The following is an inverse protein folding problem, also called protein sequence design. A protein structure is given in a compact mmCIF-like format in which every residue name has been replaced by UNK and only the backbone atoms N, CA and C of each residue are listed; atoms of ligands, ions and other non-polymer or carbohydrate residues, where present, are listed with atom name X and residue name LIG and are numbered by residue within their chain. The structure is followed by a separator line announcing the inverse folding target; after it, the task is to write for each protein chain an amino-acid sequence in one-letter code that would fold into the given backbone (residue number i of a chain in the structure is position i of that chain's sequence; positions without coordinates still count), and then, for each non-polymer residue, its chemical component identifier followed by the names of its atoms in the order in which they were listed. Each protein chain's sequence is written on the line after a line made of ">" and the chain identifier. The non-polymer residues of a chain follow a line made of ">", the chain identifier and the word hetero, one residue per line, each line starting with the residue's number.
data_IF_102323696836
#
_entry.id   IF_102323696836
#
_cell.length_a   1.000
_cell.length_b   1.000
_cell.length_c   1.000
_cell.angle_alpha   90.00
_cell.angle_beta   90.00
_cell.angle_gamma   90.00
#
_symmetry.space_group_name_H-M   'P 1'
#
loop_
_entity.id
_entity.type
_entity.pdbx_description
1 polymer ?
#
# COMPACT_ATOMS: atom_id res chain seq x y z
N UNK A 1 -17.78 -39.92 6.49
CA UNK A 1 -17.93 -38.10 6.12
C UNK A 1 -16.35 -38.24 5.90
N UNK A 2 -16.72 -37.42 4.30
CA UNK A 2 -15.55 -37.46 3.54
C UNK A 2 -14.98 -35.65 4.17
N UNK A 3 -13.65 -36.05 4.41
CA UNK A 3 -12.85 -33.96 4.68
C UNK A 3 -12.91 -33.68 3.47
N UNK A 4 -13.93 -32.92 3.59
CA UNK A 4 -14.43 -31.85 2.68
C UNK A 4 -12.82 -31.18 2.44
N UNK A 5 -12.30 -31.60 1.43
CA UNK A 5 -11.18 -30.80 0.84
C UNK A 5 -11.21 -29.25 1.17
N UNK A 6 -10.82 -28.84 2.13
CA UNK A 6 -10.26 -26.97 2.09
C UNK A 6 -9.85 -26.55 1.16
N UNK A 7 -10.88 -25.95 -0.06
CA UNK A 7 -10.42 -25.46 -0.69
C UNK A 7 -9.28 -23.69 -0.28
N UNK A 8 -8.10 -24.01 -1.10
CA UNK A 8 -7.55 -22.71 -0.74
C UNK A 8 -7.94 -21.80 -2.08
N UNK A 9 -8.20 -20.59 -1.50
CA UNK A 9 -8.66 -19.21 -2.11
C UNK A 9 -7.29 -18.91 -3.11
N UNK A 10 -5.86 -19.06 -2.68
CA UNK A 10 -4.97 -18.48 -3.41
C UNK A 10 -4.86 -19.08 -4.62
N UNK A 11 -5.47 -20.72 -4.62
CA UNK A 11 -4.96 -21.10 -5.75
C UNK A 11 -6.14 -20.90 -6.96
N UNK A 12 -6.62 -19.98 -6.54
CA UNK A 12 -8.07 -19.71 -7.57
C UNK A 12 -7.74 -18.53 -8.53
N UNK A 13 -6.40 -18.22 -8.49
CA UNK A 13 -6.05 -16.94 -9.16
C UNK A 13 -4.34 -17.03 -9.28
N UNK A 14 -4.29 -16.58 -10.65
CA UNK A 14 -3.21 -17.01 -11.49
C UNK A 14 -2.11 -15.77 -10.36
N UNK A 15 -2.40 -14.61 -10.35
CA UNK A 15 -1.27 -13.68 -9.43
C UNK A 15 -1.99 -13.14 -8.02
N UNK A 16 -1.43 -12.80 -6.79
CA UNK A 16 -2.36 -12.34 -5.60
C UNK A 16 -1.99 -11.16 -4.74
N UNK A 17 -3.02 -10.44 -4.42
CA UNK A 17 -2.90 -8.96 -3.94
C UNK A 17 -2.57 -7.75 -4.46
N UNK A 18 -2.25 -6.98 -4.55
CA UNK A 18 -1.36 -5.77 -5.21
C UNK A 18 -0.83 -5.89 -6.11
N UNK A 19 0.32 -7.07 -6.23
CA UNK A 19 0.83 -7.50 -7.11
C UNK A 19 0.25 -7.72 -8.45
N UNK A 20 -1.15 -7.59 -8.65
CA UNK A 20 -1.81 -8.32 -9.76
C UNK A 20 -2.42 -6.62 -10.44
N UNK A 21 -1.79 -6.09 -9.85
CA UNK A 21 -2.17 -4.74 -10.46
C UNK A 21 -1.21 -4.76 -12.33
N UNK A 22 -1.87 -3.89 -13.04
CA UNK A 22 -1.47 -3.70 -14.30
C UNK A 22 -0.29 -2.84 -14.08
N UNK A 23 0.77 -3.11 -14.87
CA UNK A 23 2.24 -2.18 -14.49
C UNK A 23 2.49 -0.80 -15.03
N UNK A 24 2.98 -0.06 -14.65
CA UNK A 24 2.85 1.34 -14.37
C UNK A 24 2.99 1.67 -15.94
N UNK A 25 3.83 1.10 -16.50
CA UNK A 25 4.44 1.79 -17.61
C UNK A 25 3.06 1.11 -18.81
N UNK A 26 2.73 0.41 -18.51
CA UNK A 26 1.10 -0.20 -19.80
C UNK A 26 0.10 0.74 -19.52
N UNK A 27 -0.08 1.07 -17.74
CA UNK A 27 -1.35 1.88 -17.77
C UNK A 27 -0.67 3.06 -17.87
N UNK A 28 0.34 3.80 -17.95
CA UNK A 28 0.29 4.93 -17.76
C UNK A 28 -0.09 5.32 -19.77
N UNK A 29 0.45 4.13 -20.36
CA UNK A 29 0.59 4.09 -22.27
C UNK A 29 -1.24 4.26 -22.10
N UNK A 30 -2.17 3.63 -21.79
CA UNK A 30 -3.18 3.54 -21.93
C UNK A 30 -3.85 4.71 -22.00
N UNK A 31 -4.01 4.94 -20.19
CA UNK A 31 -4.27 6.29 -19.57
C UNK A 31 -3.85 7.70 -20.81
N UNK A 32 -2.46 7.72 -21.13
CA UNK A 32 -2.29 8.82 -21.88
C UNK A 32 -2.78 8.86 -23.24
N UNK A 33 -3.76 7.89 -23.99
CA UNK A 33 -4.53 7.94 -24.97
C UNK A 33 -6.12 8.74 -24.80
N UNK A 34 -6.03 8.70 -23.34
CA UNK A 34 -7.26 9.45 -23.05
C UNK A 34 -7.35 11.03 -23.41
N UNK A 35 -8.44 11.11 -23.94
CA UNK A 35 -8.80 12.81 -24.28
C UNK A 35 -8.52 13.73 -22.94
N UNK A 36 -7.92 14.89 -23.51
CA UNK A 36 -7.46 15.93 -22.38
C UNK A 36 -8.76 16.15 -21.23
N UNK A 37 -8.54 16.13 -19.91
CA UNK A 37 -9.28 16.79 -19.14
C UNK A 37 -9.28 17.83 -19.47
N UNK A 38 -10.90 18.35 -19.22
CA UNK A 38 -11.34 19.83 -19.14
C UNK A 38 -10.80 20.50 -17.24
N UNK A 39 -9.90 21.44 -17.99
CA UNK A 39 -9.39 21.67 -16.25
C UNK A 39 -10.69 21.84 -15.00
N UNK A 40 -10.73 21.70 -14.13
CA UNK A 40 -11.98 21.91 -13.14
C UNK A 40 -11.41 22.63 -11.84
N UNK A 41 -11.52 23.97 -11.35
CA UNK A 41 -10.39 23.86 -10.23
C UNK A 41 -11.25 23.46 -8.63
N UNK A 42 -12.42 22.79 -9.20
CA UNK A 42 -12.26 21.93 -7.94
C UNK A 42 -11.77 20.67 -8.07
N UNK A 43 -11.08 20.02 -9.14
CA UNK A 43 -10.65 19.00 -8.84
C UNK A 43 -9.25 19.47 -8.12
N UNK A 44 -9.07 19.18 -6.93
CA UNK A 44 -7.56 19.18 -6.35
C UNK A 44 -6.61 18.46 -6.57
N UNK A 45 -7.09 17.34 -6.77
CA UNK A 45 -5.80 15.48 -7.18
C UNK A 45 -6.61 15.13 -8.00
N UNK A 46 -5.99 14.52 -9.09
CA UNK A 46 -6.65 14.04 -10.08
C UNK A 46 -5.54 12.91 -10.98
N UNK A 47 -5.51 12.74 -12.23
CA UNK A 47 -4.85 11.57 -13.02
C UNK A 47 -3.54 12.24 -13.21
N UNK A 48 -2.99 13.29 -12.70
CA UNK A 48 -1.68 14.08 -13.12
C UNK A 48 -0.19 13.88 -11.97
N UNK A 49 -0.86 13.63 -11.14
CA UNK A 49 0.07 12.97 -10.41
C UNK A 49 0.03 12.06 -9.25
N UNK A 50 -0.27 10.81 -10.34
CA UNK A 50 -0.33 9.39 -9.31
C UNK A 50 -0.26 9.39 -7.91
N UNK A 51 -1.49 10.22 -7.05
CA UNK A 51 -1.52 10.37 -6.09
C UNK A 51 -2.30 8.72 -5.97
N UNK A 52 -2.65 9.03 -4.28
CA UNK A 52 -3.61 7.69 -3.75
C UNK A 52 -4.89 7.62 -4.29
N UNK A 53 -5.31 8.78 -3.64
CA UNK A 53 -6.73 9.26 -4.59
C UNK A 53 -7.09 10.29 -5.00
N UNK A 54 -8.41 10.49 -6.04
CA UNK A 54 -8.65 11.44 -6.26
C UNK A 54 -9.04 12.24 -5.41
N UNK A 55 -9.00 13.64 -5.27
CA UNK A 55 -9.84 14.60 -4.41
C UNK A 55 -10.54 15.85 -4.54
N UNK A 56 -11.99 15.82 -4.69
CA UNK A 56 -12.87 16.92 -5.33
C UNK A 56 -13.31 17.71 -4.34
N UNK A 57 -13.51 19.20 -4.43
CA UNK A 57 -13.80 20.44 -3.84
C UNK A 57 -15.20 20.45 -3.76
N UNK A 58 -15.93 20.40 -2.41
CA UNK A 58 -17.30 20.70 -2.62
C UNK A 58 -17.22 21.95 -2.15
N UNK A 59 -16.79 22.43 -1.07
CA UNK A 59 -16.59 24.01 -0.09
C UNK A 59 -15.60 24.48 0.07
N UNK A 60 -15.52 25.56 0.59
CA UNK A 60 -13.78 25.92 1.33
C UNK A 60 -13.44 25.22 2.54
N UNK A 61 -14.50 24.54 3.23
CA UNK A 61 -13.91 24.01 4.29
C UNK A 61 -14.12 22.00 4.16
N UNK A 62 -14.61 21.31 2.82
CA UNK A 62 -14.87 20.36 2.76
C UNK A 62 -14.07 19.97 1.07
N UNK A 63 -13.50 18.70 1.52
CA UNK A 63 -13.25 18.37 -0.39
C UNK A 63 -13.38 16.76 0.39
N UNK A 64 -13.96 16.14 -1.22
CA UNK A 64 -14.02 14.15 -1.05
C UNK A 64 -12.97 13.37 -1.21
N UNK A 65 -12.40 12.66 -0.43
CA UNK A 65 -11.52 11.71 -0.87
C UNK A 65 -11.88 10.41 -1.61
N UNK A 66 -11.78 10.00 -3.22
CA UNK A 66 -12.11 8.94 -3.65
C UNK A 66 -11.09 7.85 -4.36
N UNK A 67 -11.16 6.54 -4.00
CA UNK A 67 -9.85 5.69 -4.43
C UNK A 67 -11.35 4.45 -4.52
N UNK A 68 -10.91 3.82 -5.32
CA UNK A 68 -10.87 2.06 -5.70
C UNK A 68 -10.06 0.95 -5.31
N UNK A 69 -9.83 0.20 -4.95
CA UNK A 69 -8.82 -0.87 -4.34
C UNK A 69 -9.52 -2.38 -4.62
N UNK A 70 -8.95 -3.24 -5.55
CA UNK A 70 -9.48 -4.81 -5.24
C UNK A 70 -8.57 -5.65 -5.84
N UNK A 71 -8.50 -6.66 -5.36
CA UNK A 71 -7.65 -7.69 -5.79
C UNK A 71 -7.85 -9.52 -5.80
N UNK A 72 -7.38 -10.49 -5.99
CA UNK A 72 -6.84 -11.59 -5.61
C UNK A 72 -7.03 -12.36 -4.58
N UNK A 73 -7.05 -12.92 -4.06
CA UNK A 73 -6.89 -13.73 -2.81
C UNK A 73 -5.43 -13.52 -2.58
N UNK A 74 -4.93 -13.30 -1.57
CA UNK A 74 -3.83 -13.43 -1.06
C UNK A 74 -3.53 -14.07 0.16
N UNK A 75 -4.86 -14.55 0.86
CA UNK A 75 -4.14 -15.43 2.01
C UNK A 75 -5.30 -16.35 1.82
N UNK A 76 -5.17 -17.66 2.06
CA UNK A 76 -6.43 -18.93 2.19
C UNK A 76 -7.70 -18.97 2.93
N UNK A 77 -7.65 -18.04 3.97
CA UNK A 77 -8.57 -17.72 5.28
C UNK A 77 -10.00 -16.30 4.82
N UNK A 78 -10.75 -16.93 4.29
CA UNK A 78 -11.45 -15.89 3.60
C UNK A 78 -11.94 -14.65 4.31
N UNK A 79 -12.41 -14.77 5.99
CA UNK A 79 -12.29 -14.21 7.20
C UNK A 79 -11.34 -12.48 6.65
N UNK A 80 -9.97 -13.36 7.17
CA UNK A 80 -8.57 -12.68 6.70
C UNK A 80 -8.51 -11.68 5.29
N UNK A 81 -8.72 -12.50 4.58
CA UNK A 81 -9.15 -11.89 3.12
C UNK A 81 -9.90 -10.56 3.18
N UNK A 82 -10.83 -11.02 3.59
CA UNK A 82 -11.72 -9.74 3.46
C UNK A 82 -11.48 -8.53 4.58
N UNK A 83 -10.39 -8.81 5.54
CA UNK A 83 -10.04 -7.67 6.23
C UNK A 83 -8.74 -7.16 5.60
N UNK A 84 -7.79 -7.69 5.16
CA UNK A 84 -7.06 -7.18 4.52
C UNK A 84 -7.06 -5.98 2.96
N UNK A 85 -8.28 -6.73 2.20
CA UNK A 85 -8.32 -5.89 1.43
C UNK A 85 -9.39 -4.37 1.77
N UNK A 86 -10.15 -4.87 3.06
CA UNK A 86 -10.55 -3.57 3.51
C UNK A 86 -9.62 -2.46 3.81
N UNK A 87 -8.79 -3.62 4.57
CA UNK A 87 -7.77 -2.40 4.95
C UNK A 87 -6.81 -1.93 4.28
N UNK A 88 -6.36 -2.50 2.70
CA UNK A 88 -5.80 -1.87 2.12
C UNK A 88 -6.53 -0.79 1.33
N UNK A 89 -8.07 -0.83 0.69
CA UNK A 89 -8.74 0.22 0.24
C UNK A 89 -9.11 1.80 0.83
N UNK A 90 -8.95 1.07 2.74
CA UNK A 90 -9.27 2.55 3.47
C UNK A 90 -7.48 3.28 3.69
N UNK A 91 -6.78 2.72 3.04
CA UNK A 91 -5.07 3.35 3.42
C UNK A 91 -5.01 4.56 2.28
N UNK A 92 -5.81 4.40 1.03
CA UNK A 92 -5.28 5.48 0.32
C UNK A 92 -6.25 6.85 1.44
N UNK A 93 -7.41 6.82 1.70
CA UNK A 93 -8.03 7.76 2.65
C UNK A 93 -7.01 8.51 3.83
N UNK A 94 -6.35 7.64 4.43
CA UNK A 94 -5.42 7.88 5.29
C UNK A 94 -4.57 8.89 4.85
N UNK A 95 -3.63 8.08 3.53
CA UNK A 95 -2.51 8.81 3.24
C UNK A 95 -2.64 10.13 2.24
N UNK A 96 -3.98 10.71 2.02
CA UNK A 96 -4.43 11.74 1.82
C UNK A 96 -4.90 12.45 2.71
N UNK A 97 -4.43 12.50 4.10
CA UNK A 97 -5.31 13.23 5.21
C UNK A 97 -6.41 12.93 5.05
N UNK A 98 -7.12 11.96 4.50
CA UNK A 98 -8.64 11.91 5.14
C UNK A 98 -9.45 11.43 5.86
N UNK A 99 -10.31 10.91 6.52
CA UNK A 99 -11.35 10.45 6.81
C UNK A 99 -11.93 9.64 6.55
N UNK A 100 -12.80 8.26 6.29
CA UNK A 100 -13.14 7.21 5.73
C UNK A 100 -14.72 7.63 6.24
N UNK A 101 -15.52 7.82 5.34
CA UNK A 101 -17.16 8.05 5.27
C UNK A 101 -18.11 7.05 5.06
N UNK A 102 -17.58 6.53 3.60
CA UNK A 102 -18.59 5.55 3.18
C UNK A 102 -17.64 4.73 2.19
N UNK A 103 -18.42 3.40 1.99
CA UNK A 103 -17.46 1.91 1.40
C UNK A 103 -18.87 1.25 0.77
N UNK A 104 -18.41 1.42 -0.48
CA UNK A 104 -19.20 -0.14 -1.09
C UNK A 104 -18.38 -1.07 -1.60
N UNK A 105 -18.64 -2.15 -1.55
CA UNK A 105 -18.10 -3.73 -1.79
C UNK A 105 -18.06 -3.69 -3.26
N UNK A 106 -16.98 -4.38 -3.69
CA UNK A 106 -16.46 -5.01 -5.22
C UNK A 106 -16.62 -6.51 -5.27
N UNK A 107 -17.10 -7.11 -5.67
CA UNK A 107 -17.13 -8.52 -5.59
C UNK A 107 -16.91 -9.41 -6.91
N UNK A 108 -16.02 -10.43 -7.16
CA UNK A 108 -16.00 -10.94 -8.44
C UNK A 108 -15.97 -11.91 -7.82
N UNK A 109 -17.37 -13.31 -7.99
CA UNK A 109 -16.83 -14.80 -6.92
C UNK A 109 -17.84 -15.61 -7.63
N UNK A 110 -17.10 -17.36 -8.31
CA UNK A 110 -17.07 -17.80 -8.75
C UNK A 110 -18.44 -18.52 -7.78
N UNK A 111 -19.57 -18.00 -7.56
CA UNK A 111 -21.10 -18.33 -7.00
C UNK A 111 -21.44 -20.09 -7.59
N UNK A 112 -21.30 -20.33 -8.43
CA UNK A 112 -21.39 -21.86 -8.67
C UNK A 112 -20.89 -22.75 -8.30
N UNK A 113 -19.71 -22.87 -8.00
CA UNK A 113 -18.02 -23.44 -7.71
C UNK A 113 -18.28 -23.07 -6.23
N UNK A 114 -17.29 -22.57 -5.58
CA UNK A 114 -17.56 -21.77 -4.36
C UNK A 114 -18.80 -22.24 -3.62
N UNK A 115 -18.33 -22.30 -1.86
CA UNK A 115 -20.12 -22.41 -1.31
C UNK A 115 -20.05 -20.77 -0.90
N UNK A 116 -21.40 -20.28 -0.84
CA UNK A 116 -21.82 -19.04 -0.59
C UNK A 116 -21.28 -18.62 0.74
N UNK A 117 -20.85 -19.16 2.25
CA UNK A 117 -19.98 -19.35 3.24
C UNK A 117 -19.38 -18.62 3.37
N UNK A 118 -18.13 -18.92 1.91
CA UNK A 118 -16.99 -18.07 1.97
C UNK A 118 -16.86 -17.03 1.45
N UNK A 119 -18.19 -16.36 1.00
CA UNK A 119 -18.06 -15.21 -0.01
C UNK A 119 -19.25 -14.21 1.42
N UNK A 120 -20.11 -14.72 2.28
CA UNK A 120 -20.24 -14.58 3.71
C UNK A 120 -18.93 -14.28 4.84
N UNK A 121 -17.77 -14.95 4.80
CA UNK A 121 -16.38 -14.57 5.71
C UNK A 121 -15.72 -13.64 5.02
N UNK A 122 -15.76 -13.43 3.63
CA UNK A 122 -14.96 -12.46 3.19
C UNK A 122 -15.25 -10.92 3.50
N UNK A 123 -16.84 -11.06 3.44
CA UNK A 123 -17.69 -9.55 3.58
C UNK A 123 -17.79 -9.48 5.19
N UNK A 124 -17.91 -10.35 6.15
CA UNK A 124 -17.73 -9.82 7.35
C UNK A 124 -16.42 -9.87 8.09
N UNK A 125 -15.28 -10.27 7.42
CA UNK A 125 -14.06 -9.72 7.71
C UNK A 125 -14.02 -8.09 7.22
N UNK A 126 -13.71 -7.74 5.99
CA UNK A 126 -13.86 -6.55 5.31
C UNK A 126 -15.30 -5.39 6.29
N UNK A 127 -16.66 -6.37 6.86
CA UNK A 127 -17.65 -4.82 7.27
C UNK A 127 -16.81 -4.71 8.76
N UNK A 128 -16.28 -5.55 9.53
CA UNK A 128 -15.24 -5.33 10.97
C UNK A 128 -14.58 -4.43 10.95
N UNK A 129 -13.31 -3.98 9.06
CA UNK A 129 -12.61 -3.28 9.19
C UNK A 129 -13.24 -1.85 8.74
N UNK A 130 -14.23 -1.95 8.08
CA UNK A 130 -15.12 -0.76 8.00
C UNK A 130 -15.35 -0.18 9.32
N UNK A 131 -16.05 -0.97 10.06
CA UNK A 131 -16.26 -0.72 11.57
C UNK A 131 -15.54 -0.06 12.55
N UNK A 132 -14.53 -0.97 12.57
CA UNK A 132 -13.28 -0.10 13.09
C UNK A 132 -12.40 1.26 12.27
N UNK A 133 -12.78 0.84 10.77
CA UNK A 133 -12.07 2.59 10.65
C UNK A 133 -13.01 3.96 10.85
N UNK A 134 -14.21 3.09 11.40
CA UNK A 134 -15.61 4.82 11.75
C UNK A 134 -16.23 4.36 10.51
N UNK A 135 -16.12 4.17 9.53
CA UNK A 135 -16.72 4.33 8.35
C UNK A 135 -18.02 3.68 7.80
N UNK A 136 -19.44 3.53 7.39
CA UNK A 136 -20.56 2.93 6.88
C UNK A 136 -20.52 2.19 5.83
N UNK A 137 -20.83 0.85 5.79
CA UNK A 137 -21.18 0.01 4.39
C UNK A 137 -22.60 0.15 3.94
N UNK A 138 -22.39 1.38 2.42
CA UNK A 138 -23.77 1.88 2.03
C UNK A 138 -24.43 0.72 1.01
N UNK A 139 -23.56 -0.24 0.37
CA UNK A 139 -23.53 -1.31 -0.56
C UNK A 139 -22.64 -1.95 -1.32
N UNK A 140 -22.88 -1.98 -2.71
CA UNK A 140 -22.27 -2.77 -3.39
C UNK A 140 -22.10 -3.12 -4.86
N UNK A 141 -21.32 -3.65 -5.40
CA UNK A 141 -21.86 -4.74 -6.80
C UNK A 141 -21.05 -5.73 -7.10
N UNK A 142 -22.05 -6.99 -7.19
CA UNK A 142 -21.04 -8.29 -7.82
C UNK A 142 -21.29 -8.92 -9.00
N UNK A 143 -20.36 -9.40 -9.32
CA UNK A 143 -20.54 -10.43 -10.69
C UNK A 143 -20.08 -11.90 -10.27
N UNK A 144 -20.76 -12.60 -10.60
CA UNK A 144 -20.31 -14.19 -11.05
C UNK A 144 -18.74 -14.42 -12.23
N UNK A 145 -17.59 -14.48 -11.39
CA UNK A 145 -16.55 -14.39 -12.52
C UNK A 145 -16.02 -15.62 -12.08
N UNK A 146 -14.96 -16.65 -12.54
CA UNK A 146 -13.95 -17.81 -12.37
C UNK A 146 -13.06 -17.75 -11.23
N UNK A 147 -12.43 -16.40 -11.94
CA UNK A 147 -11.51 -15.54 -10.23
C UNK A 147 -11.89 -14.84 -9.15
N UNK A 148 -11.76 -15.63 -8.20
CA UNK A 148 -12.18 -14.41 -7.10
C UNK A 148 -11.46 -13.43 -7.18
N UNK A 149 -12.34 -12.07 -6.82
CA UNK A 149 -11.93 -10.87 -6.37
C UNK A 149 -12.61 -9.96 -5.24
N UNK A 150 -12.15 -9.37 -4.90
CA UNK A 150 -13.29 -8.17 -3.67
C UNK A 150 -12.09 -7.02 -3.37
N UNK A 151 -12.71 -6.33 -3.06
CA UNK A 151 -12.08 -4.69 -2.92
C UNK A 151 -13.66 -3.79 -2.29
N UNK A 152 -12.77 -2.84 -2.15
CA UNK A 152 -13.88 -1.66 -1.48
C UNK A 152 -13.35 -0.35 -2.44
N UNK A 153 -14.40 0.10 -2.57
CA UNK A 153 -14.46 1.83 -3.09
C UNK A 153 -15.10 2.52 -1.80
N UNK A 154 -14.40 3.47 -1.65
CA UNK A 154 -13.74 4.51 -0.48
C UNK A 154 -14.21 5.56 -0.92
N UNK A 155 -15.07 6.67 0.06
CA UNK A 155 -15.63 7.89 -0.08
C UNK A 155 -15.03 8.45 1.48
N UNK A 156 -14.18 8.71 1.40
CA UNK A 156 -13.90 10.29 2.70
C UNK A 156 -13.49 11.67 2.43
N UNK A 157 -13.66 12.13 3.63
CA UNK A 157 -13.66 13.46 3.50
C UNK A 157 -12.12 14.28 4.34
N UNK A 158 -11.89 15.09 3.70
CA UNK A 158 -10.85 15.84 3.94
C UNK A 158 -11.19 17.33 4.04
N UNK A 159 -10.44 18.20 4.71
CA UNK A 159 -10.37 20.01 4.12
C UNK A 159 -9.38 20.17 3.29
N UNK A 160 -10.03 20.91 2.31
CA UNK A 160 -9.17 21.07 1.89
C UNK A 160 -7.65 21.32 1.84
N UNK A 161 -7.28 22.81 2.63
CA UNK A 161 -6.10 23.20 2.96
C UNK A 161 -5.49 21.98 3.70
N UNK A 162 -6.05 20.81 4.57
CA UNK A 162 -5.22 19.53 4.81
C UNK A 162 -5.33 18.35 4.25
N UNK A 163 -5.24 18.64 2.69
CA UNK A 163 -5.10 17.23 2.06
C UNK A 163 -3.41 16.97 1.93
N UNK A 164 -3.03 15.93 1.72
CA UNK A 164 -2.23 15.44 1.42
C UNK A 164 -1.65 14.64 0.78
N UNK A 165 -0.64 14.86 0.20
CA UNK A 165 0.04 14.71 -1.59
C UNK A 165 0.81 13.11 -1.55
N UNK A 166 1.08 12.53 -2.52
CA UNK A 166 2.74 11.76 -2.21
C UNK A 166 3.65 13.00 -2.73
N UNK A 167 3.44 14.22 -3.34
CA UNK A 167 4.73 15.42 -3.52
C UNK A 167 4.59 16.38 -2.05
N UNK A 168 5.43 17.24 -2.85
CA UNK A 168 5.55 18.56 -1.71
C UNK A 168 6.80 18.07 -0.66
N UNK A 169 7.35 16.95 -0.69
CA UNK A 169 8.78 17.00 0.77
C UNK A 169 10.03 17.61 0.08
N UNK A 170 10.24 17.78 1.17
CA UNK A 170 10.93 19.27 1.22
C UNK A 170 12.49 18.90 1.66
N UNK A 171 13.38 19.14 1.29
CA UNK A 171 15.05 19.25 1.67
C UNK A 171 15.10 19.24 2.95
N UNK A 172 15.99 18.58 3.52
CA UNK A 172 16.05 18.13 4.72
C UNK A 172 15.15 17.25 5.73
N UNK A 173 13.86 16.79 4.83
CA UNK A 173 12.61 16.27 5.91
C UNK A 173 13.10 14.98 5.81
N UNK A 174 12.59 14.35 7.20
CA UNK A 174 12.86 13.04 7.32
C UNK A 174 11.90 12.19 6.87
N UNK A 175 12.09 10.73 6.38
CA UNK A 175 11.73 10.37 6.15
C UNK A 175 11.49 8.74 6.63
N UNK A 176 9.65 8.22 7.40
CA UNK A 176 9.20 7.37 8.30
C UNK A 176 8.72 6.90 7.86
N UNK A 177 8.57 4.92 7.59
CA UNK A 177 7.79 4.27 7.46
C UNK A 177 6.87 3.37 8.50
N UNK A 178 5.88 3.13 8.52
CA UNK A 178 5.15 2.86 9.47
C UNK A 178 4.46 1.19 9.42
N UNK A 179 5.31 0.76 8.82
CA UNK A 179 5.11 -0.51 8.71
C UNK A 179 6.50 -1.39 7.78
N UNK A 180 6.36 -2.90 8.49
CA UNK A 180 7.44 -3.61 7.71
C UNK A 180 7.41 -3.93 6.21
N UNK A 181 8.20 -3.89 6.13
CA UNK A 181 8.46 -4.75 4.02
C UNK A 181 8.18 -5.85 4.15
N UNK A 182 8.27 -6.65 2.51
CA UNK A 182 8.66 -7.96 2.53
C UNK A 182 6.92 -8.75 2.52
N UNK A 183 6.21 -8.28 2.49
CA UNK A 183 4.66 -9.00 2.37
C UNK A 183 4.52 -9.87 1.34
N UNK A 184 5.26 -9.31 -0.16
CA UNK A 184 4.88 -10.42 -1.62
C UNK A 184 6.12 -11.48 -1.55
N UNK A 185 7.08 -11.37 -0.89
CA UNK A 185 7.91 -12.65 -0.69
C UNK A 185 7.41 -13.48 0.16
N UNK A 186 6.51 -13.32 1.24
CA UNK A 186 5.93 -14.03 2.19
C UNK A 186 4.63 -14.47 1.86
N UNK A 187 3.92 -13.83 1.28
CA UNK A 187 2.30 -14.35 0.65
C UNK A 187 2.73 -14.70 -0.81
N UNK A 188 4.21 -15.07 -1.18
CA UNK A 188 4.36 -16.00 -2.39
C UNK A 188 4.70 -17.23 -1.95
N UNK A 189 5.18 -17.52 -0.45
CA UNK A 189 5.76 -18.77 -0.01
C UNK A 189 4.49 -19.65 0.60
N UNK A 190 3.47 -18.34 1.16
CA UNK A 190 1.80 -19.26 1.38
C UNK A 190 2.02 -20.20 0.59
N UNK A 191 1.79 -20.05 -0.66
CA UNK A 191 1.36 -20.68 -1.97
C UNK A 191 1.87 -21.47 -2.15
N UNK A 192 2.87 -22.03 -1.73
CA UNK A 192 4.05 -23.13 -1.19
C UNK A 192 3.84 -23.71 0.23
N UNK A 193 3.47 -23.55 0.95
CA UNK A 193 3.58 -24.08 2.26
C UNK A 193 4.69 -23.90 3.00
N UNK A 194 5.27 -22.87 3.03
CA UNK A 194 6.76 -22.50 3.55
C UNK A 194 6.89 -21.75 5.04
N UNK A 195 5.30 -21.23 4.95
CA UNK A 195 5.19 -20.65 6.42
C UNK A 195 4.66 -21.04 7.83
N UNK A 196 4.74 -20.90 8.67
CA UNK A 196 3.96 -21.93 10.00
C UNK A 196 3.05 -20.84 10.11
N UNK A 197 1.75 -21.29 10.94
CA UNK A 197 0.80 -20.55 11.32
C UNK A 197 1.25 -19.46 12.09
N UNK A 198 1.98 -19.62 12.71
CA UNK A 198 2.72 -17.97 13.47
C UNK A 198 3.13 -16.83 12.92
N UNK A 199 3.82 -17.37 11.13
CA UNK A 199 4.13 -16.32 10.31
C UNK A 199 3.21 -16.34 9.69
N UNK A 200 2.27 -16.92 8.93
CA UNK A 200 0.88 -16.15 8.52
C UNK A 200 -0.08 -15.54 9.25
N UNK A 201 -0.08 -15.78 10.43
CA UNK A 201 -0.63 -14.54 11.57
C UNK A 201 0.00 -13.64 11.59
N UNK A 202 1.17 -13.70 11.77
CA UNK A 202 1.69 -12.34 12.08
C UNK A 202 2.22 -11.52 10.24
N UNK A 203 2.09 -12.27 9.29
CA UNK A 203 2.05 -11.25 8.17
C UNK A 203 0.15 -10.77 8.01
N UNK A 204 -0.85 -11.90 8.36
CA UNK A 204 -2.14 -11.57 8.15
C UNK A 204 -2.26 -10.26 8.39
N UNK A 205 -1.93 -10.22 10.59
CA UNK A 205 -2.14 -9.10 11.04
C UNK A 205 -1.75 -7.93 10.21
N UNK A 206 -0.36 -7.73 10.18
CA UNK A 206 0.65 -6.81 9.57
C UNK A 206 -0.22 -6.14 8.17
N UNK A 207 -0.54 -7.11 7.29
CA UNK A 207 -1.70 -6.20 6.10
C UNK A 207 -3.32 -6.17 6.58
N UNK A 208 -3.75 -6.91 7.43
CA UNK A 208 -4.95 -6.02 8.28
C UNK A 208 -5.08 -4.89 9.32
N UNK A 209 -3.98 -4.61 9.56
CA UNK A 209 -3.92 -3.48 10.57
C UNK A 209 -4.30 -2.23 9.53
N UNK A 210 -4.74 -1.20 9.76
CA UNK A 210 -5.47 0.06 9.52
C UNK A 210 -4.26 1.23 9.56
N UNK A 211 -4.01 1.77 8.39
CA UNK A 211 -3.25 2.63 8.55
C UNK A 211 -3.83 4.39 9.68
N UNK A 212 -5.21 3.87 9.85
CA UNK A 212 -5.67 4.83 10.67
C UNK A 212 -4.95 5.74 11.86
N UNK A 213 -4.48 4.68 12.60
CA UNK A 213 -3.83 5.09 14.16
C UNK A 213 -2.30 5.96 13.58
N UNK A 214 -1.56 5.71 12.77
CA UNK A 214 -0.24 6.45 12.17
C UNK A 214 -0.98 7.72 11.11
N UNK A 215 -2.19 7.71 11.02
CA UNK A 215 -2.46 8.98 10.24
C UNK A 215 -3.43 9.93 11.14
N UNK A 216 -3.88 9.42 11.99
CA UNK A 216 -4.22 10.47 13.38
C UNK A 216 -3.05 11.05 14.32
N UNK A 217 -2.23 9.75 14.40
CA UNK A 217 -1.09 11.01 14.99
C UNK A 217 -0.19 11.31 14.34
N UNK A 218 -0.06 11.80 13.21
CA UNK A 218 0.16 12.37 12.39
C UNK A 218 -0.03 14.09 12.20
N UNK A 219 -1.43 13.85 12.21
CA UNK A 219 -2.06 14.95 11.75
C UNK A 219 -1.70 16.18 12.51
N UNK A 220 -1.21 16.53 13.43
CA UNK A 220 -0.72 17.78 14.07
C UNK A 220 0.80 18.08 13.57
N UNK A 221 1.83 17.25 13.13
CA UNK A 221 2.78 17.37 12.59
C UNK A 221 3.19 17.72 11.29
N UNK A 222 3.96 18.91 11.04
CA UNK A 222 4.33 19.34 9.47
C UNK A 222 4.89 17.81 8.97
N UNK A 223 3.77 17.53 8.18
CA UNK A 223 4.13 16.46 7.24
C UNK A 223 4.03 17.21 5.97
N UNK A 224 4.83 16.99 4.79
CA UNK A 224 4.68 17.74 3.57
C UNK A 224 4.79 16.70 2.24
N UNK A 225 4.19 15.30 2.70
CA UNK A 225 4.43 14.28 1.47
C UNK A 225 4.06 13.13 2.49
N UNK A 226 3.24 12.35 2.06
CA UNK A 226 2.52 11.21 2.63
C UNK A 226 2.30 10.11 1.20
N UNK A 227 2.14 9.16 1.49
CA UNK A 227 1.78 7.74 0.53
C UNK A 227 1.75 6.46 1.57
N UNK A 228 0.87 5.64 0.93
CA UNK A 228 0.98 4.17 1.54
C UNK A 228 1.62 3.59 0.46
N UNK A 229 2.53 2.45 1.14
CA UNK A 229 3.43 1.37 0.27
C UNK A 229 2.98 0.44 -0.39
N UNK A 230 2.51 0.24 -1.22
CA UNK A 230 1.79 -1.08 -1.73
C UNK A 230 2.22 -1.57 -3.03
N UNK A 231 1.49 -2.05 -4.22
CA UNK A 231 2.10 -2.81 -5.31
C UNK A 231 3.47 -2.56 -5.37
N UNK A 232 3.62 -1.21 -5.87
CA UNK A 232 5.11 -0.47 -6.66
C UNK A 232 6.22 -0.64 -5.30
N UNK A 233 5.77 -1.36 -4.31
CA UNK A 233 7.29 -1.31 -3.45
C UNK A 233 7.45 -0.15 -2.74
N UNK A 234 8.44 -0.07 -1.82
CA UNK A 234 9.11 1.24 -1.11
C UNK A 234 9.80 2.03 -2.16
N UNK A 235 10.54 1.56 -2.67
CA UNK A 235 10.77 2.24 -3.64
C UNK A 235 10.68 2.49 -4.74
N UNK A 236 9.03 2.19 -5.35
CA UNK A 236 8.42 2.86 -6.24
C UNK A 236 7.93 3.61 -5.63
N UNK A 237 6.74 3.68 -4.49
CA UNK A 237 6.21 4.46 -3.88
C UNK A 237 7.66 6.44 -3.88
N UNK A 238 8.31 5.76 -2.96
CA UNK A 238 9.73 6.72 -3.00
C UNK A 238 10.23 7.61 -4.20
N UNK A 239 9.87 6.89 -5.45
CA UNK A 239 10.10 7.24 -6.70
C UNK A 239 9.09 8.48 -7.49
N UNK A 240 7.91 7.89 -6.82
CA UNK A 240 6.49 9.10 -7.26
C UNK A 240 7.23 10.20 -6.10
N UNK A 241 7.02 10.11 -4.87
CA UNK A 241 7.20 11.11 -4.57
C UNK A 241 8.57 12.15 -4.40
N UNK A 242 9.69 11.25 -4.91
CA UNK A 242 10.88 11.98 -5.51
C UNK A 242 10.58 13.04 -6.57
N UNK A 243 9.84 12.55 -7.33
CA UNK A 243 9.52 12.83 -8.96
C UNK A 243 8.39 14.20 -8.62
N UNK A 244 7.36 13.56 -7.93
CA UNK A 244 6.28 14.64 -7.38
C UNK A 244 7.31 16.17 -7.03
N UNK A 245 7.61 15.90 -5.59
CA UNK A 245 8.34 17.07 -5.17
C UNK A 245 9.45 17.36 -5.90
N UNK A 246 10.28 16.64 -7.11
CA UNK A 246 10.94 17.70 -7.18
C UNK A 246 12.32 17.30 -6.63
N UNK A 247 12.95 16.62 -5.58
CA UNK A 247 13.68 16.48 -4.59
C UNK A 247 14.38 15.29 -4.77
N UNK A 248 15.38 14.53 -4.16
CA UNK A 248 15.95 13.36 -4.36
C UNK A 248 15.75 13.09 -2.70
N UNK A 249 15.59 11.77 -2.77
CA UNK A 249 15.61 10.69 -1.82
C UNK A 249 16.73 9.69 -1.22
N UNK A 250 17.26 9.94 0.22
CA UNK A 250 17.88 9.08 0.82
C UNK A 250 17.50 8.05 1.58
N UNK A 251 17.31 6.57 1.16
CA UNK A 251 16.96 5.61 1.86
C UNK A 251 17.98 4.43 2.55
N UNK A 252 18.20 4.43 3.89
CA UNK A 252 19.30 3.75 4.37
C UNK A 252 18.65 2.31 4.77
N UNK A 253 19.31 1.19 3.56
CA UNK A 253 18.82 0.06 3.60
C UNK A 253 18.39 -0.52 5.36
N UNK A 254 19.30 -0.37 6.07
CA UNK A 254 19.80 -1.04 7.72
C UNK A 254 18.41 -0.77 8.48
N UNK A 255 17.75 0.35 8.05
CA UNK A 255 16.64 1.13 8.64
C UNK A 255 15.15 1.04 8.48
N UNK A 256 15.48 -0.06 6.99
CA UNK A 256 13.87 -0.23 6.61
C UNK A 256 13.69 -1.32 7.29
N UNK A 257 12.64 -1.35 8.02
CA UNK A 257 12.29 -2.44 8.73
C UNK A 257 11.55 -3.30 7.72
N UNK A 258 11.79 -4.78 8.18
CA UNK A 258 11.38 -5.73 7.35
C UNK A 258 11.40 -7.14 8.42
N UNK A 259 9.92 -7.63 7.65
CA UNK A 259 9.07 -8.99 8.03
C UNK A 259 10.29 -10.25 8.14
N UNK A 260 10.27 -11.13 9.60
CA UNK A 260 10.54 -12.24 9.51
C UNK A 260 11.04 -13.05 8.35
N UNK A 261 12.40 -13.81 7.99
CA UNK A 261 12.65 -14.27 6.98
C UNK A 261 12.36 -14.45 5.39
N UNK A 262 12.41 -12.68 5.15
CA UNK A 262 12.43 -12.28 3.75
C UNK A 262 13.32 -12.53 3.64
N UNK A 263 14.52 -12.31 3.46
CA UNK A 263 15.72 -12.87 3.22
C UNK A 263 16.32 -14.01 2.53
N UNK A 264 15.58 -14.87 3.50
CA UNK A 264 15.98 -16.22 4.03
C UNK A 264 14.85 -16.69 2.57
N UNK A 265 13.72 -16.69 2.31
CA UNK A 265 12.42 -16.50 1.68
C UNK A 265 12.72 -16.25 -0.09
N UNK A 266 13.60 -14.96 0.16
CA UNK A 266 13.83 -14.72 -1.40
C UNK A 266 15.43 -15.59 -2.01
N UNK A 267 15.59 -15.95 -0.77
CA UNK A 267 17.44 -16.74 -1.93
C UNK A 267 16.82 -18.08 -2.06
N UNK A 268 15.53 -18.41 -1.48
CA UNK A 268 14.86 -19.82 -1.91
C UNK A 268 14.20 -19.52 -2.86
N UNK A 269 13.97 -18.58 -3.81
CA UNK A 269 13.72 -18.18 -5.23
C UNK A 269 12.11 -17.36 -4.98
N UNK A 270 11.47 -17.00 -3.90
CA UNK A 270 9.73 -17.23 -3.82
C UNK A 270 9.80 -15.23 -3.58
N UNK A 271 11.06 -14.77 -4.77
CA UNK A 271 10.66 -13.05 -5.06
C UNK A 271 9.73 -13.20 -6.41
N UNK A 272 8.54 -12.26 -5.73
CA UNK A 272 6.89 -12.39 -6.80
C UNK A 272 7.61 -11.80 -8.01
N UNK A 273 6.75 -12.04 -9.53
CA UNK A 273 6.95 -11.23 -10.30
C UNK A 273 6.28 -9.77 -10.40
N UNK A 274 5.38 -9.18 -9.93
CA UNK A 274 5.65 -7.97 -9.47
C UNK A 274 6.83 -7.12 -8.89
N UNK A 275 7.83 -7.88 -7.91
CA UNK A 275 8.69 -7.50 -7.17
C UNK A 275 9.70 -7.10 -8.36
N UNK A 276 9.85 -8.31 -9.05
CA UNK A 276 10.80 -8.00 -10.45
C UNK A 276 10.16 -7.22 -11.47
N UNK A 277 9.34 -6.98 -11.66
CA UNK A 277 8.86 -5.69 -12.60
C UNK A 277 8.88 -4.33 -12.18
N UNK A 278 8.53 -4.35 -10.97
CA UNK A 278 9.11 -3.02 -10.10
C UNK A 278 10.47 -2.62 -10.39
N UNK A 279 11.19 -3.69 -9.52
CA UNK A 279 12.24 -3.54 -10.21
C UNK A 279 13.23 -3.23 -11.30
N UNK A 280 12.57 -3.71 -12.34
CA UNK A 280 12.92 -3.24 -13.95
C UNK A 280 12.56 -1.98 -14.29
N UNK A 281 11.37 -1.61 -13.44
CA UNK A 281 10.78 0.19 -14.12
C UNK A 281 11.26 0.83 -13.60
N UNK A 282 12.30 0.31 -12.03
CA UNK A 282 12.99 1.80 -11.12
C UNK A 282 14.13 1.86 -12.11
N UNK A 283 14.65 1.00 -12.69
CA UNK A 283 16.09 0.72 -13.59
C UNK A 283 16.09 2.35 -13.85
N UNK A 284 17.29 3.40 -13.72
CA UNK A 284 17.65 4.81 -13.36
C UNK A 284 17.06 5.43 -12.44
N UNK A 285 16.32 5.21 -12.08
CA UNK A 285 15.47 6.04 -10.99
C UNK A 285 16.16 5.64 -9.50
N UNK A 286 17.22 4.64 -9.08
CA UNK A 286 17.69 4.33 -8.31
C UNK A 286 18.62 4.26 -8.22
N UNK A 287 19.83 4.74 -7.25
CA UNK A 287 21.36 4.69 -7.12
C UNK A 287 21.40 3.82 -6.00
N UNK A 288 21.97 2.59 -6.49
CA UNK A 288 22.58 1.18 -5.62
C UNK A 288 23.93 1.46 -5.35
N UNK A 289 24.73 1.30 -3.86
CA UNK A 289 25.96 1.28 -3.73
C UNK A 289 26.38 0.28 -4.84
N UNK A 290 27.62 0.18 -4.97
CA UNK A 290 28.16 -1.21 -6.18
C UNK A 290 28.12 -2.53 -4.96
N UNK A 291 28.11 -2.56 -3.92
CA UNK A 291 28.30 -3.41 -3.15
C UNK A 291 27.22 -4.55 -2.57
N UNK A 292 26.21 -3.61 -2.91
CA UNK A 292 24.75 -4.44 -3.10
C UNK A 292 24.25 -5.22 -3.76
N UNK A 293 23.80 -6.87 -3.32
CA UNK A 293 23.39 -7.85 -4.01
C UNK A 293 21.92 -7.61 -4.48
N UNK A 294 21.83 -8.11 -5.34
CA UNK A 294 20.99 -7.95 -6.28
C UNK A 294 19.38 -8.71 -5.42
N UNK A 295 19.60 -9.75 -4.38
CA UNK A 295 18.51 -10.10 -3.28
C UNK A 295 18.00 -8.73 -2.50
N UNK A 296 19.18 -8.21 -2.27
CA UNK A 296 18.82 -6.67 -1.43
C UNK A 296 18.10 -5.56 -2.15
N UNK A 297 18.27 -5.45 -3.34
CA UNK A 297 17.57 -4.52 -4.14
C UNK A 297 16.21 -4.69 -4.81
N UNK A 298 15.90 -6.10 -4.81
CA UNK A 298 14.58 -7.18 -5.13
C UNK A 298 13.12 -6.81 -3.82
N UNK A 299 14.34 -7.11 -2.44
CA UNK A 299 13.69 -6.91 -1.15
C UNK A 299 13.08 -5.23 -1.16
N UNK A 300 13.96 -4.47 -1.41
CA UNK A 300 13.36 -2.98 -1.21
C UNK A 300 12.18 -2.51 -2.15
N UNK A 301 12.16 -3.58 -3.54
CA UNK A 301 11.23 -3.29 -4.53
C UNK A 301 9.62 -4.12 -4.67
N UNK A 302 10.28 -4.60 -2.88
CA UNK A 302 8.66 -6.24 -3.18
C UNK A 302 7.56 -5.24 -3.01
N UNK A 303 6.73 -5.81 -4.08
CA UNK A 303 5.17 -5.61 -3.95
C UNK A 303 4.83 -5.92 -2.49
N UNK A 304 4.14 -5.08 -1.93
CA UNK A 304 3.50 -5.00 -0.87
C UNK A 304 1.91 -4.92 -0.74
N UNK A 305 0.96 -5.61 -0.28
CA UNK A 305 -0.26 -5.29 0.20
C UNK A 305 -0.57 -4.73 1.54
N UNK A 306 -2.00 -3.55 1.28
CA UNK A 306 -2.07 -3.37 2.80
C UNK A 306 -0.84 -2.53 3.62
N UNK A 307 0.29 -2.28 2.84
CA UNK A 307 1.74 -1.46 3.64
C UNK A 307 1.41 -0.68 4.40
N UNK A 308 2.31 0.00 5.05
CA UNK A 308 2.73 0.92 5.86
C UNK A 308 2.55 2.59 5.30
N UNK A 309 2.46 3.47 5.96
CA UNK A 309 2.38 5.14 5.23
C UNK A 309 3.82 5.53 4.98
N UNK A 310 4.71 5.70 4.01
CA UNK A 310 5.61 6.77 3.83
C UNK A 310 5.57 8.05 3.62
N UNK A 311 6.22 8.66 5.42
CA UNK A 311 5.64 10.26 5.56
C UNK A 311 6.83 11.05 5.67
N UNK A 312 7.32 12.14 5.03
CA UNK A 312 7.80 12.74 5.03
C UNK A 312 7.41 14.31 5.91
N UNK A 313 8.39 14.44 6.90
CA UNK A 313 8.24 15.23 7.74
C UNK A 313 9.15 16.20 7.95
N UNK A 314 9.07 17.42 8.62
CA UNK A 314 9.76 18.54 8.96
C UNK A 314 11.08 17.62 9.65
N UNK A 315 11.83 18.07 10.08
CA UNK A 315 13.46 17.04 10.47
C UNK A 315 13.29 17.66 12.12
N UNK A 316 12.78 18.70 12.52
CA UNK A 316 12.72 19.25 13.94
C UNK A 316 11.52 18.20 14.92
N UNK A 317 10.82 17.97 13.97
CA UNK A 317 9.50 17.22 14.40
C UNK A 317 9.68 15.53 14.43
N UNK A 318 10.54 14.94 13.47
CA UNK A 318 10.58 14.18 13.12
C UNK A 318 10.80 12.85 14.26
N UNK A 319 11.45 13.25 15.10
CA UNK A 319 11.81 12.22 16.63
C UNK A 319 10.56 11.99 17.66
N UNK A 320 9.88 13.09 17.62
CA UNK A 320 8.74 13.38 18.37
C UNK A 320 7.83 12.76 17.40
N UNK A 321 7.21 12.88 16.56
CA UNK A 321 6.35 11.61 15.74
C UNK A 321 7.03 10.47 15.85
N UNK A 322 8.05 9.71 15.65
CA UNK A 322 8.38 8.44 15.47
C UNK A 322 8.55 8.09 16.95
N UNK A 323 8.81 8.72 18.10
CA UNK A 323 8.14 8.20 19.25
C UNK A 323 7.19 7.90 19.73
N UNK A 324 6.00 8.86 19.11
CA UNK A 324 4.46 9.08 19.33
C UNK A 324 4.10 7.70 18.52
N UNK A 325 4.39 7.12 17.60
CA UNK A 325 4.17 6.01 16.36
C UNK A 325 4.14 4.98 17.18
N UNK A 326 5.69 4.72 17.77
CA UNK A 326 6.14 3.65 18.80
C UNK A 326 5.03 3.38 19.47
N UNK A 327 5.60 4.19 20.72
CA UNK A 327 4.32 4.50 22.12
C UNK A 327 3.09 4.24 21.72
N UNK A 328 2.24 4.24 21.01
CA UNK A 328 1.11 3.54 20.03
C UNK A 328 1.30 2.52 19.98
N UNK A 329 2.23 1.54 19.56
CA UNK A 329 2.04 0.32 18.72
C UNK A 329 2.43 0.63 17.64
N UNK A 330 3.18 1.31 16.46
CA UNK A 330 3.01 1.52 15.11
C UNK A 330 3.87 1.20 15.27
N UNK A 331 4.34 0.00 14.41
CA UNK A 331 5.61 -0.25 13.91
C UNK A 331 6.76 0.31 12.73
N UNK A 332 6.63 1.93 13.41
CA UNK A 332 7.23 2.76 13.00
C UNK A 332 9.03 2.85 12.78
N UNK A 333 9.75 3.15 11.50
CA UNK A 333 11.29 3.46 11.52
C UNK A 333 10.94 5.03 10.70
N UNK A 334 12.34 5.59 11.36
CA UNK A 334 12.93 6.31 10.68
C UNK A 334 14.14 5.90 9.33
N UNK A 335 13.54 5.98 7.90
CA UNK A 335 14.16 5.02 6.84
C UNK A 335 15.27 6.06 6.14
N UNK A 336 15.20 7.23 6.11
CA UNK A 336 15.63 7.73 5.24
C UNK A 336 15.26 9.28 5.50
N UNK A 337 15.56 10.31 4.52
CA UNK A 337 15.23 11.63 4.52
C UNK A 337 15.43 12.08 3.00
N UNK A 338 15.12 13.59 2.95
CA UNK A 338 14.81 14.37 1.50
C UNK A 338 16.03 15.06 1.29
N UNK A 339 16.84 15.20 0.14
CA UNK A 339 18.07 15.84 -0.34
C UNK A 339 18.08 16.87 -1.64
N UNK A 340 18.55 17.68 -1.60
CA UNK A 340 18.92 18.25 -3.08
C UNK A 340 19.91 17.44 -3.90
N UNK A 341 20.38 16.47 -3.37
CA UNK A 341 20.83 15.64 -4.57
C UNK A 341 20.28 14.65 -5.20
N UNK A 342 20.64 14.59 -6.91
CA UNK A 342 19.72 13.50 -7.59
C UNK A 342 18.12 14.08 -7.26
N UNK A 343 18.11 15.27 -7.98
CA UNK A 343 16.49 15.30 -7.95
C UNK A 343 15.41 14.42 -8.57
N UNK A 344 14.74 13.42 -7.89
CA UNK A 344 13.76 12.95 -9.10
C UNK A 344 14.06 11.21 -8.47
N UNK A 345 15.65 11.13 -8.30
CA UNK A 345 16.22 9.97 -7.93
C UNK A 345 15.93 9.23 -6.58
N UNK A 346 16.44 8.37 -5.95
CA UNK A 346 16.63 7.65 -5.15
C UNK A 346 18.09 7.12 -4.77
N UNK A 347 18.32 7.57 -3.87
CA UNK A 347 20.14 7.07 -3.42
C UNK A 347 19.82 5.95 -2.12
N UNK A 348 19.92 4.61 -2.68
CA UNK A 348 19.86 3.83 -1.41
C UNK A 348 21.53 3.88 -0.84
N UNK A 349 21.60 3.81 0.73
CA UNK A 349 22.47 3.53 1.14
C UNK A 349 22.47 2.04 1.99
N UNK A 350 23.68 1.29 1.95
CA UNK A 350 23.71 -0.08 2.22
C UNK A 350 23.52 0.13 3.79
N UNK A 351 23.12 -1.14 4.54
CA UNK A 351 23.74 -1.22 6.11
C UNK A 351 24.93 -1.05 6.24
N UNK A 352 25.37 -0.88 7.38
CA UNK A 352 27.31 -0.83 7.61
C UNK A 352 27.15 -1.89 8.63
N UNK A 353 28.05 -2.84 8.40
CA UNK A 353 28.00 -3.98 9.16
C UNK A 353 28.33 -3.96 10.61
#
# INVERSE_FOLDING_TARGET
>A
MSQAETIKLTSLSSKGGCGCKIGPADLMQVIRSLPPTVPNPDLLVGLDTSDDAGVYRLSDELALVQTVDFFTPIVDDPYSFGQIAAANALSDIYAMGGKPLTVLNIVAFPISVLDKSILGDILRGAADKVQEAGATLVGGHSIDDKEPKFGLAVTGLVHPDKVRTNAGAKVGDKLILTKPIGVGILTTSIKKDQLSSEETTRLTTVMSTLNKKAAEIMEPYDVHACTDVTGFGLLGHASEMAKGSGTGLIIRQGDVPMLPRVRELAEQGFVPGGTKNNFAHLEGSILYPEEMDQLSRYILCDAVTSGGLLISVAPEQSEDLLKELVDAGVEAALIGEVTEEHPGQITVIAAVE
#
